data_IF_813619713559
#
_entry.id   IF_813619713559
#
_cell.length_a   1.000
_cell.length_b   1.000
_cell.length_c   1.000
_cell.angle_alpha   90.00
_cell.angle_beta   90.00
_cell.angle_gamma   90.00
#
_symmetry.space_group_name_H-M   'P 1'
#
loop_
_entity.id
_entity.type
_entity.pdbx_description
1 polymer ?
#
# COMPACT_ATOMS: atom_id res chain seq x y z
N UNK A 1 9.11 -12.68 -20.79
CA UNK A 1 7.38 -12.45 -20.22
C UNK A 1 7.20 -10.97 -20.47
N UNK A 2 6.28 -10.84 -21.24
CA UNK A 2 5.55 -9.52 -21.64
C UNK A 2 4.46 -9.56 -19.95
N UNK A 3 4.64 -8.23 -19.41
CA UNK A 3 3.83 -7.82 -18.86
C UNK A 3 3.28 -6.47 -18.84
N UNK A 4 1.81 -7.02 -18.14
CA UNK A 4 0.72 -5.91 -18.51
C UNK A 4 1.10 -4.60 -17.89
N UNK A 5 1.40 -4.82 -16.53
CA UNK A 5 1.62 -3.40 -15.94
C UNK A 5 2.70 -3.83 -14.76
N UNK A 6 3.24 -2.94 -14.32
CA UNK A 6 3.84 -2.89 -12.87
C UNK A 6 2.93 -2.49 -11.55
N UNK A 7 3.35 -3.44 -10.59
CA UNK A 7 2.49 -3.42 -9.45
C UNK A 7 3.65 -2.77 -7.95
N UNK A 8 3.40 -2.13 -7.67
CA UNK A 8 4.29 -1.26 -6.83
C UNK A 8 4.19 -1.31 -5.08
N UNK A 9 4.22 -2.13 -4.36
CA UNK A 9 4.08 -2.51 -3.03
C UNK A 9 4.95 -1.65 -2.32
N UNK A 10 4.37 -0.09 -1.38
CA UNK A 10 4.76 0.38 -0.44
C UNK A 10 5.15 0.10 0.87
N UNK A 11 6.32 -0.37 1.31
CA UNK A 11 6.26 -0.58 2.80
C UNK A 11 7.07 0.22 3.74
N UNK A 12 6.21 0.87 5.26
CA UNK A 12 7.17 1.31 5.99
C UNK A 12 6.42 1.27 7.10
N UNK A 13 6.49 2.01 7.92
CA UNK A 13 5.99 2.24 9.29
C UNK A 13 5.08 3.35 9.20
N UNK A 14 3.83 3.30 10.07
CA UNK A 14 3.45 5.04 9.68
C UNK A 14 3.52 6.14 9.87
N UNK A 15 3.50 7.20 8.72
CA UNK A 15 3.92 8.29 9.24
C UNK A 15 5.64 8.28 7.91
N UNK A 16 5.59 7.40 7.79
CA UNK A 16 7.10 7.27 6.79
C UNK A 16 6.52 7.69 5.36
N UNK A 17 5.81 8.47 5.01
CA UNK A 17 5.85 9.03 3.52
C UNK A 17 5.32 7.98 2.27
N UNK A 18 4.57 6.93 2.39
CA UNK A 18 4.08 6.18 1.67
C UNK A 18 3.40 6.74 0.58
N UNK A 19 2.21 7.69 1.21
CA UNK A 19 1.38 7.76 0.35
C UNK A 19 1.48 8.81 -0.30
N UNK A 20 2.43 9.96 -0.07
CA UNK A 20 2.71 10.79 -0.79
C UNK A 20 4.10 10.52 -2.04
N UNK A 21 4.71 9.39 -1.42
CA UNK A 21 6.11 8.72 -2.61
C UNK A 21 4.85 7.93 -4.07
N UNK A 22 3.61 7.36 -3.38
CA UNK A 22 3.10 6.60 -4.55
C UNK A 22 2.09 7.64 -5.29
N UNK A 23 1.92 8.89 -4.76
CA UNK A 23 1.15 9.44 -5.56
C UNK A 23 1.93 10.01 -6.82
N UNK A 24 3.52 10.69 -6.07
CA UNK A 24 4.53 10.49 -6.84
C UNK A 24 5.03 9.74 -8.29
N UNK A 25 4.38 8.59 -7.78
CA UNK A 25 4.46 6.93 -8.73
C UNK A 25 3.34 7.29 -9.78
N UNK A 26 2.26 7.24 -9.09
CA UNK A 26 1.18 7.18 -9.95
C UNK A 26 0.99 8.68 -11.03
N UNK A 27 1.69 10.05 -10.66
CA UNK A 27 1.68 10.90 -11.30
C UNK A 27 2.24 10.70 -12.83
N UNK A 28 1.49 11.47 -14.09
CA UNK A 28 1.21 11.17 -15.25
C UNK A 28 1.09 12.69 -15.87
N UNK A 29 2.34 13.34 -16.07
CA UNK A 29 1.72 14.92 -17.03
C UNK A 29 0.26 14.64 -17.70
N UNK A 30 -0.02 15.65 -17.77
CA UNK A 30 -1.50 15.75 -18.49
C UNK A 30 -2.57 14.31 -18.85
N UNK A 31 -2.18 13.68 -17.95
CA UNK A 31 -3.57 12.81 -17.30
C UNK A 31 -4.17 13.17 -16.20
N UNK A 32 -5.65 12.81 -17.05
CA UNK A 32 -6.76 13.02 -16.14
C UNK A 32 -7.09 11.81 -15.28
N UNK A 33 -6.11 11.03 -15.03
CA UNK A 33 -5.75 9.64 -14.08
C UNK A 33 -6.55 9.72 -13.12
N UNK A 34 -7.29 9.04 -12.72
CA UNK A 34 -8.22 9.29 -11.23
C UNK A 34 -7.52 8.19 -10.24
N UNK A 35 -6.60 7.24 -10.67
CA UNK A 35 -6.27 5.86 -9.80
C UNK A 35 -5.25 6.43 -9.18
N UNK A 36 -5.43 6.25 -7.54
CA UNK A 36 -5.39 6.77 -6.59
C UNK A 36 -3.99 5.48 -5.93
N UNK A 37 -3.44 5.71 -5.44
CA UNK A 37 -2.56 4.55 -4.10
C UNK A 37 -3.71 3.93 -3.48
N UNK A 38 -3.86 2.89 -3.03
CA UNK A 38 -4.60 1.73 -2.57
C UNK A 38 -3.93 1.50 -0.89
N UNK A 39 -4.91 1.54 -0.01
CA UNK A 39 -4.54 1.04 0.98
C UNK A 39 -5.13 0.48 2.04
N UNK A 40 -5.02 -0.03 2.96
CA UNK A 40 -6.11 -0.64 4.16
C UNK A 40 -6.25 0.03 4.71
N UNK A 41 -5.66 1.22 4.75
CA UNK A 41 -6.47 2.04 5.98
C UNK A 41 -8.14 3.30 5.07
N UNK A 42 -7.76 2.81 3.68
CA UNK A 42 -9.17 3.40 3.24
C UNK A 42 -10.42 2.96 3.59
N UNK A 43 -10.08 1.70 3.94
CA UNK A 43 -11.39 0.95 4.78
C UNK A 43 -12.45 2.07 5.98
N UNK A 44 -11.23 2.85 6.58
CA UNK A 44 -11.56 3.39 7.99
C UNK A 44 -11.78 5.06 7.59
N UNK A 45 -11.97 5.47 6.19
CA UNK A 45 -12.46 6.72 6.35
C UNK A 45 -13.83 6.70 5.77
N UNK A 46 -14.20 7.42 6.48
CA UNK A 46 -15.77 7.64 6.27
C UNK A 46 -15.84 8.44 5.15
N UNK A 47 -17.78 8.91 5.11
CA UNK A 47 -17.89 9.35 3.49
C UNK A 47 -17.86 11.01 4.13
N UNK A 48 -17.22 11.48 5.33
CA UNK A 48 -16.83 12.65 5.79
C UNK A 48 -15.51 12.95 5.67
N UNK A 49 -14.80 11.96 5.43
CA UNK A 49 -13.42 11.73 5.63
C UNK A 49 -12.71 11.81 7.04
N UNK A 50 -13.80 11.60 7.55
CA UNK A 50 -12.81 11.01 8.89
C UNK A 50 -12.47 9.50 9.45
N UNK A 51 -11.17 9.21 9.51
CA UNK A 51 -10.61 7.79 10.17
C UNK A 51 -11.19 7.61 10.91
N UNK A 52 -11.24 5.83 11.23
CA UNK A 52 -12.22 5.29 12.28
C UNK A 52 -11.69 4.18 12.45
N UNK A 53 -10.45 4.31 12.84
CA UNK A 53 -9.98 3.00 12.89
C UNK A 53 -10.74 1.66 13.85
N UNK A 54 -10.47 0.33 13.34
CA UNK A 54 -11.26 -1.01 14.55
C UNK A 54 -10.49 -1.74 14.18
N UNK A 55 -9.80 -1.86 15.24
CA UNK A 55 -8.76 -3.32 14.83
C UNK A 55 -9.18 -4.94 14.64
N UNK A 56 -10.64 -4.94 15.33
CA UNK A 56 -11.89 -5.70 14.56
C UNK A 56 -11.87 -6.26 13.26
N UNK A 57 -11.37 -5.15 12.65
CA UNK A 57 -12.02 -5.36 11.45
C UNK A 57 -11.01 -4.96 10.21
N UNK A 58 -9.95 -5.22 10.77
CA UNK A 58 -8.29 -5.34 10.24
C UNK A 58 -8.64 -6.40 8.82
N UNK A 59 -8.69 -7.35 8.97
CA UNK A 59 -8.92 -8.63 8.12
C UNK A 59 -9.66 -8.21 6.50
N UNK A 60 -10.86 -7.03 7.19
CA UNK A 60 -11.91 -7.02 6.01
C UNK A 60 -11.13 -5.70 5.47
N UNK A 61 -10.22 -4.76 6.14
CA UNK A 61 -9.97 -4.00 5.46
C UNK A 61 -8.79 -4.34 4.34
N UNK A 62 -7.68 -5.24 4.43
CA UNK A 62 -7.16 -5.60 4.12
C UNK A 62 -7.62 -6.68 2.79
N UNK A 63 -8.75 -7.15 3.09
CA UNK A 63 -9.25 -7.78 2.13
C UNK A 63 -10.15 -7.40 1.03
N UNK A 64 -10.51 -5.66 1.00
CA UNK A 64 -11.49 -4.64 -0.17
C UNK A 64 -9.76 -4.08 -0.45
N UNK A 65 -8.93 -3.98 0.12
CA UNK A 65 -7.55 -3.56 -0.72
C UNK A 65 -7.15 -4.07 -1.84
N UNK A 66 -6.97 -5.72 -1.39
CA UNK A 66 -6.77 -6.69 -1.98
C UNK A 66 -7.57 -7.10 -3.58
N UNK A 67 -8.76 -6.61 -3.37
CA UNK A 67 -10.33 -6.64 -4.32
C UNK A 67 -10.18 -5.39 -4.58
N UNK A 68 -9.78 -4.54 -4.34
CA UNK A 68 -9.19 -2.89 -5.31
C UNK A 68 -7.90 -3.40 -5.96
N UNK A 69 -7.43 -3.82 -5.45
CA UNK A 69 -6.04 -4.43 -6.62
C UNK A 69 -6.45 -5.01 -7.87
N UNK A 70 -7.29 -5.83 -7.33
CA UNK A 70 -7.58 -7.11 -8.23
C UNK A 70 -8.44 -6.31 -9.31
N UNK A 71 -9.18 -5.81 -9.19
CA UNK A 71 -9.81 -4.99 -9.87
C UNK A 71 -9.00 -4.43 -10.84
N UNK A 72 -8.60 -3.82 -10.24
CA UNK A 72 -7.34 -2.61 -11.27
C UNK A 72 -6.48 -3.59 -12.15
N UNK A 73 -6.26 -4.99 -11.91
CA UNK A 73 -5.01 -5.69 -12.60
C UNK A 73 -6.43 -6.19 -13.82
N UNK A 74 -7.63 -6.15 -13.45
CA UNK A 74 -8.44 -6.80 -14.45
C UNK A 74 -8.60 -6.01 -15.62
N UNK A 75 -8.54 -4.68 -15.32
CA UNK A 75 -8.74 -3.29 -16.06
C UNK A 75 -7.73 -2.91 -17.09
N UNK A 76 -6.49 -3.70 -16.46
CA UNK A 76 -5.34 -3.94 -16.98
C UNK A 76 -4.74 -2.06 -17.10
N UNK A 77 -4.88 -2.18 -15.95
CA UNK A 77 -3.99 -0.61 -15.67
C UNK A 77 -2.30 -0.69 -15.57
N UNK A 78 -2.16 0.52 -15.91
CA UNK A 78 -0.23 0.22 -16.35
C UNK A 78 0.47 0.36 -14.80
N UNK A 79 -0.17 1.46 -14.08
CA UNK A 79 0.32 1.57 -12.42
C UNK A 79 -0.35 0.93 -11.59
N UNK A 80 -0.03 -0.04 -10.24
CA UNK A 80 -1.05 0.10 -9.37
C UNK A 80 -0.25 0.04 -8.54
N UNK A 81 -0.32 1.23 -7.16
CA UNK A 81 0.19 0.93 -5.60
C UNK A 81 -0.30 1.03 -4.58
N UNK A 82 0.36 0.17 -3.88
CA UNK A 82 -0.39 -0.11 -2.87
C UNK A 82 0.22 -0.18 -2.04
N UNK A 83 0.07 0.44 -0.49
CA UNK A 83 0.90 1.25 0.41
C UNK A 83 0.41 0.89 1.73
N UNK A 84 0.78 0.08 2.63
CA UNK A 84 0.68 -0.55 3.43
C UNK A 84 1.97 -0.87 4.33
N UNK A 85 2.00 -1.38 5.52
CA UNK A 85 3.16 -1.33 6.97
C UNK A 85 3.93 -2.78 6.18
N UNK A 86 2.81 -3.74 5.15
CA UNK A 86 4.01 -5.18 4.82
C UNK A 86 5.47 -4.89 5.90
N UNK A 87 4.97 -5.10 6.87
CA UNK A 87 6.81 -5.56 7.64
C UNK A 87 7.06 -6.86 7.62
N UNK A 88 6.55 -7.83 6.98
CA UNK A 88 6.93 -8.85 6.92
C UNK A 88 6.20 -9.62 5.90
N UNK A 89 7.21 -10.72 5.07
CA UNK A 89 6.79 -11.15 3.40
C UNK A 89 5.66 -11.98 3.34
N UNK A 90 5.20 -12.58 4.47
CA UNK A 90 4.18 -13.09 4.43
C UNK A 90 2.47 -12.27 3.84
N UNK A 91 2.64 -10.84 4.33
CA UNK A 91 1.82 -10.14 4.61
C UNK A 91 1.24 -9.40 2.78
N UNK A 92 2.39 -9.77 1.93
CA UNK A 92 2.76 -9.54 1.00
C UNK A 92 1.95 -10.57 -0.27
N UNK A 93 2.54 -11.76 0.59
CA UNK A 93 1.94 -13.19 -0.43
C UNK A 93 1.08 -13.04 -1.76
N UNK A 94 -0.57 -12.23 -0.73
CA UNK A 94 -1.40 -12.64 -2.08
C UNK A 94 -1.16 -11.53 -2.89
N UNK A 95 -0.40 -10.60 -2.80
CA UNK A 95 -0.45 -9.63 -3.74
C UNK A 95 0.77 -10.27 -5.00
N UNK A 96 1.82 -10.78 -4.45
CA UNK A 96 2.62 -11.86 -5.30
C UNK A 96 1.94 -13.00 -6.61
N UNK A 97 0.92 -13.52 -5.75
CA UNK A 97 0.17 -14.47 -6.31
C UNK A 97 -0.76 -13.72 -7.66
N UNK A 98 -1.54 -12.69 -7.06
CA UNK A 98 -2.25 -11.81 -7.75
C UNK A 98 -1.63 -11.12 -9.02
N UNK A 99 -0.57 -10.72 -8.58
CA UNK A 99 0.59 -10.53 -9.82
C UNK A 99 0.95 -11.28 -11.21
N UNK A 100 0.96 -12.36 -10.02
CA UNK A 100 1.62 -13.54 -11.24
C UNK A 100 0.56 -14.20 -12.30
N UNK A 101 -0.89 -13.92 -11.44
CA UNK A 101 -1.71 -14.41 -12.44
C UNK A 101 -2.22 -13.54 -13.35
N UNK A 102 -2.33 -12.25 -13.29
CA UNK A 102 -2.29 -10.67 -14.21
C UNK A 102 -1.29 -10.46 -15.04
N UNK A 103 -0.26 -11.51 -14.82
CA UNK A 103 1.21 -10.62 -15.76
C UNK A 103 1.77 -8.99 -15.38
N UNK A 104 1.78 -8.99 -13.85
CA UNK A 104 2.28 -7.53 -13.51
C UNK A 104 4.00 -7.95 -13.06
N UNK A 105 4.20 -6.87 -13.16
CA UNK A 105 5.61 -7.09 -12.72
C UNK A 105 5.56 -6.28 -11.44
N UNK A 106 6.57 -6.81 -10.14
CA UNK A 106 6.59 -6.07 -8.84
C UNK A 106 7.46 -5.71 -8.34
N UNK A 107 7.29 -4.36 -7.45
CA UNK A 107 8.26 -3.87 -7.04
C UNK A 107 8.03 -3.43 -5.57
N UNK A 108 8.83 -4.14 -4.88
CA UNK A 108 8.81 -3.87 -3.78
C UNK A 108 9.62 -2.44 -3.05
N UNK A 109 9.53 -1.71 -2.30
CA UNK A 109 10.25 -0.43 -1.83
C UNK A 109 9.79 -0.29 -0.28
N UNK A 110 10.97 -0.19 0.65
CA UNK A 110 10.79 0.48 1.58
C UNK A 110 11.20 1.75 1.89
N UNK A 111 9.83 2.49 2.53
CA UNK A 111 10.22 4.15 2.70
C UNK A 111 10.19 4.35 4.02
N UNK A 112 11.59 4.93 4.19
CA UNK A 112 12.10 5.44 5.50
C UNK A 112 11.86 6.41 5.62
N UNK A 113 11.28 6.63 7.04
CA UNK A 113 11.14 8.21 7.53
C UNK A 113 12.18 9.11 7.84
N UNK A 114 12.76 9.27 6.65
CA UNK A 114 13.87 10.56 7.11
C UNK A 114 13.44 11.90 7.12
N UNK A 115 12.32 11.99 6.67
CA UNK A 115 11.70 13.41 7.17
C UNK A 115 11.34 13.51 8.59
N UNK A 116 11.33 12.94 9.16
CA UNK A 116 10.68 12.89 11.08
C UNK A 116 9.47 13.27 11.21
N UNK A 117 8.55 13.41 9.96
CA UNK A 117 6.99 13.93 9.83
C UNK A 117 6.66 12.81 11.03
N UNK A 118 5.27 13.15 11.96
CA UNK A 118 4.51 12.07 12.79
C UNK A 118 3.54 11.67 11.40
N UNK A 119 2.97 10.07 12.30
CA UNK A 119 2.34 9.46 11.33
C UNK A 119 0.86 10.26 11.80
N UNK A 120 0.02 10.01 10.51
CA UNK A 120 -1.04 10.84 10.25
C UNK A 120 -2.38 10.04 11.08
N UNK A 121 -2.28 8.99 11.11
CA UNK A 121 -3.32 7.58 11.86
C UNK A 121 -2.37 8.06 13.57
N UNK A 122 -1.64 8.28 14.19
CA UNK A 122 -1.81 8.81 16.18
C UNK A 122 -1.46 6.98 16.14
N UNK A 123 -1.19 6.61 15.30
CA UNK A 123 -0.39 5.49 16.13
C UNK A 123 0.63 5.37 17.33
N UNK A 124 0.79 4.91 18.02
CA UNK A 124 1.56 5.14 19.65
C UNK A 124 2.73 4.64 19.13
N UNK A 125 4.10 5.61 19.44
CA UNK A 125 5.27 5.07 19.13
C UNK A 125 5.70 3.78 19.96
N UNK A 126 5.17 2.98 20.97
CA UNK A 126 5.54 1.82 21.35
C UNK A 126 5.13 0.97 19.90
N UNK A 127 4.42 1.17 19.19
CA UNK A 127 3.41 0.43 18.01
C UNK A 127 4.34 0.28 17.03
N UNK A 128 4.97 1.52 16.72
CA UNK A 128 5.74 1.92 15.73
C UNK A 128 6.86 0.91 15.79
N UNK A 129 7.27 1.07 16.81
CA UNK A 129 8.72 0.38 17.17
C UNK A 129 8.74 -0.69 17.13
N UNK A 130 7.51 -1.50 17.25
CA UNK A 130 7.43 -2.93 17.44
C UNK A 130 7.33 -3.83 15.81
N UNK A 131 6.50 -2.20 15.06
CA UNK A 131 6.88 -2.66 13.64
C UNK A 131 8.08 -2.56 13.02
N UNK A 132 8.77 -1.70 13.34
CA UNK A 132 10.31 -1.70 12.93
C UNK A 132 11.00 -2.55 13.48
N UNK A 133 10.47 -3.07 14.16
CA UNK A 133 11.33 -4.12 14.86
C UNK A 133 11.50 -5.69 14.27
N UNK A 134 9.82 -5.83 13.66
CA UNK A 134 9.88 -7.20 12.94
C UNK A 134 9.56 -6.87 11.28
N UNK A 135 10.55 -5.71 11.10
CA UNK A 135 10.70 -5.44 9.82
C UNK A 135 11.53 -6.23 9.03
N UNK A 136 10.78 -6.97 7.97
CA UNK A 136 11.85 -8.16 6.96
C UNK A 136 12.37 -7.69 6.20
N UNK A 137 13.51 -7.52 5.32
CA UNK A 137 14.18 -7.39 4.39
C UNK A 137 15.10 -8.67 3.39
N UNK A 138 14.60 -8.81 2.80
CA UNK A 138 14.89 -9.39 1.56
C UNK A 138 15.68 -9.33 0.56
N UNK A 139 16.97 -8.79 0.07
CA UNK A 139 17.27 -8.15 -0.92
C UNK A 139 17.24 -8.92 -2.02
#
# INVERSE_FOLDING_TARGET
>A
MEYVGDLILLRGVPGSGKTTLGEVILYTPGSNNTNNVLSADDFFIDENGNYNFDSTKLKEAHNQCQLKCAERMKHQLSKIVVANTFTQEWEMKTYFEMAERYKYRVHTVIVENRHLNKNVHDVPDDKVQIMKDRFEINL
#
